data_IF_213687874401
#
_entry.id   IF_213687874401
#
_cell.length_a   1.000
_cell.length_b   1.000
_cell.length_c   1.000
_cell.angle_alpha   90.00
_cell.angle_beta   90.00
_cell.angle_gamma   90.00
#
_symmetry.space_group_name_H-M   'P 1'
#
loop_
_entity.id
_entity.type
_entity.pdbx_description
1 polymer ?
#
# COMPACT_ATOMS: atom_id res chain seq x y z
N UNK A 1 -13.43 -57.88 34.98
CA UNK A 1 -12.77 -56.45 34.68
C UNK A 1 -12.87 -56.72 33.01
N UNK A 2 -13.79 -56.51 32.53
CA UNK A 2 -14.32 -56.85 30.92
C UNK A 2 -14.88 -55.33 30.47
N UNK A 3 -16.04 -55.04 31.24
CA UNK A 3 -16.84 -54.18 30.91
C UNK A 3 -16.62 -52.81 30.33
N UNK A 4 -16.07 -52.27 31.63
CA UNK A 4 -15.26 -50.50 31.51
C UNK A 4 -14.18 -50.82 30.28
N UNK A 5 -13.66 -51.20 29.38
CA UNK A 5 -13.00 -51.34 29.05
C UNK A 5 -13.20 -50.91 27.18
N UNK A 6 -14.77 -51.76 27.49
CA UNK A 6 -15.29 -51.54 25.99
C UNK A 6 -17.04 -50.51 25.92
N UNK A 7 -17.34 -49.74 27.37
CA UNK A 7 -17.74 -48.77 27.07
C UNK A 7 -16.80 -47.14 26.99
N UNK A 8 -15.54 -47.39 27.19
CA UNK A 8 -14.62 -46.22 27.26
C UNK A 8 -14.01 -45.88 25.50
N UNK A 9 -14.22 -47.18 25.00
CA UNK A 9 -13.89 -47.62 23.58
C UNK A 9 -15.39 -46.48 22.60
N UNK A 10 -16.29 -46.92 22.81
CA UNK A 10 -17.90 -46.43 22.47
C UNK A 10 -17.37 -44.73 22.45
N UNK A 11 -17.27 -44.73 23.82
CA UNK A 11 -17.51 -43.08 24.15
C UNK A 11 -16.41 -41.90 23.20
N UNK A 12 -15.20 -42.87 23.23
CA UNK A 12 -13.82 -42.25 22.34
C UNK A 12 -14.20 -41.77 21.36
N UNK A 13 -14.81 -43.14 20.44
CA UNK A 13 -15.45 -43.15 19.02
C UNK A 13 -16.35 -42.05 18.56
N UNK A 14 -17.26 -42.05 19.42
CA UNK A 14 -18.64 -40.78 19.58
C UNK A 14 -18.29 -39.59 19.60
N UNK A 15 -17.11 -38.99 20.23
CA UNK A 15 -16.65 -37.56 20.50
C UNK A 15 -15.68 -37.53 19.25
N UNK A 16 -14.77 -38.83 19.02
CA UNK A 16 -13.76 -38.27 17.59
C UNK A 16 -14.55 -37.91 16.63
N UNK A 17 -15.91 -38.97 16.04
CA UNK A 17 -16.78 -38.77 14.93
C UNK A 17 -17.39 -37.11 15.04
N UNK A 18 -17.84 -36.85 16.52
CA UNK A 18 -18.29 -35.73 16.56
C UNK A 18 -17.84 -34.33 16.26
N UNK A 19 -16.52 -34.15 16.99
CA UNK A 19 -15.50 -33.28 16.37
C UNK A 19 -15.07 -33.65 15.00
N UNK A 20 -15.13 -35.11 14.72
CA UNK A 20 -14.58 -34.37 12.74
C UNK A 20 -15.78 -34.06 11.90
N UNK A 21 -17.09 -34.49 12.12
CA UNK A 21 -18.42 -33.41 11.61
C UNK A 21 -18.23 -32.09 11.76
N UNK A 22 -18.28 -31.42 13.48
CA UNK A 22 -17.49 -30.50 13.46
C UNK A 22 -17.02 -29.82 12.75
N UNK A 23 -15.28 -30.15 12.38
CA UNK A 23 -14.57 -29.68 11.76
C UNK A 23 -14.97 -29.54 10.04
N UNK A 24 -15.58 -30.51 9.29
CA UNK A 24 -16.31 -30.11 8.33
C UNK A 24 -17.34 -29.17 8.38
N UNK A 25 -18.26 -29.58 9.27
CA UNK A 25 -19.35 -28.41 9.22
C UNK A 25 -18.56 -27.32 8.95
N UNK A 26 -18.04 -26.57 10.04
CA UNK A 26 -17.29 -25.56 10.36
C UNK A 26 -17.02 -25.05 8.53
N UNK A 27 -16.20 -25.85 7.97
CA UNK A 27 -16.00 -25.66 6.38
C UNK A 27 -16.44 -25.94 5.38
N UNK A 28 -17.54 -26.08 5.64
CA UNK A 28 -18.97 -26.03 4.48
C UNK A 28 -19.60 -24.89 4.75
N UNK A 29 -20.10 -25.09 6.13
CA UNK A 29 -21.06 -23.32 6.20
C UNK A 29 -20.82 -22.02 5.50
N UNK A 30 -19.98 -21.45 5.50
CA UNK A 30 -18.92 -20.69 4.77
C UNK A 30 -19.41 -20.82 3.38
N UNK A 31 -19.30 -22.36 2.84
CA UNK A 31 -19.39 -22.74 1.26
C UNK A 31 -20.88 -22.69 0.86
N UNK A 32 -21.77 -22.99 1.46
CA UNK A 32 -22.99 -22.92 1.91
C UNK A 32 -23.87 -21.75 1.32
N UNK A 33 -23.76 -20.77 2.77
CA UNK A 33 -23.62 -19.37 3.24
C UNK A 33 -23.15 -18.50 1.53
N UNK A 34 -22.43 -18.69 1.45
CA UNK A 34 -21.81 -17.99 -0.38
C UNK A 34 -22.81 -18.63 -2.08
N UNK A 35 -23.30 -18.87 -1.69
CA UNK A 35 -24.61 -19.47 -2.84
C UNK A 35 -23.57 -19.66 -4.22
N UNK A 36 -22.64 -19.45 -4.36
CA UNK A 36 -21.46 -19.48 -5.57
C UNK A 36 -20.51 -20.41 -5.06
N UNK A 37 -20.03 -21.47 -5.80
CA UNK A 37 -19.00 -22.28 -5.64
C UNK A 37 -17.92 -21.51 -6.39
N UNK A 38 -18.15 -20.75 -7.49
CA UNK A 38 -16.88 -20.42 -8.29
C UNK A 38 -16.74 -19.15 -7.08
N UNK A 39 -17.18 -18.53 -6.43
CA UNK A 39 -17.30 -17.09 -5.57
C UNK A 39 -16.16 -17.32 -4.79
N UNK A 40 -16.67 -18.56 -3.94
CA UNK A 40 -16.32 -18.77 -2.86
C UNK A 40 -14.96 -19.41 -3.44
N UNK A 41 -14.50 -20.37 -4.24
CA UNK A 41 -13.61 -20.73 -4.99
C UNK A 41 -12.11 -19.55 -5.00
N UNK A 42 -12.50 -18.71 -5.85
CA UNK A 42 -11.68 -17.26 -5.70
C UNK A 42 -11.62 -16.12 -4.37
N UNK A 43 -12.44 -16.04 -3.48
CA UNK A 43 -12.24 -16.12 -1.89
C UNK A 43 -11.01 -16.24 -1.49
N UNK A 44 -11.40 -17.77 -1.42
CA UNK A 44 -10.11 -18.49 -0.98
C UNK A 44 -8.83 -18.70 -1.90
N UNK A 45 -8.62 -18.71 -2.54
CA UNK A 45 -7.59 -18.72 -3.50
C UNK A 45 -7.14 -17.18 -3.25
N UNK A 46 -7.81 -16.12 -2.96
CA UNK A 46 -6.87 -14.91 -2.93
C UNK A 46 -6.60 -14.64 -1.50
N UNK A 47 -7.70 -15.39 -0.26
CA UNK A 47 -7.12 -15.41 0.91
C UNK A 47 -5.36 -15.98 0.91
N UNK A 48 -5.36 -17.12 0.05
CA UNK A 48 -3.57 -18.22 0.33
C UNK A 48 -2.94 -17.47 -0.19
N UNK A 49 -3.10 -16.55 -1.67
CA UNK A 49 -2.31 -15.73 -2.05
C UNK A 49 -1.68 -14.91 -1.42
N UNK A 50 -2.62 -13.96 -0.63
CA UNK A 50 -2.41 -13.26 0.03
C UNK A 50 -1.59 -13.24 1.31
N UNK A 51 -2.24 -14.73 2.02
CA UNK A 51 -1.01 -15.26 3.22
C UNK A 51 0.23 -15.59 2.71
N UNK A 52 0.62 -16.01 1.20
CA UNK A 52 1.98 -16.07 1.42
C UNK A 52 2.91 -14.94 1.24
N UNK A 53 1.96 -14.00 0.37
CA UNK A 53 2.71 -12.71 -0.13
C UNK A 53 3.11 -12.12 1.20
N UNK A 54 2.09 -12.07 1.94
CA UNK A 54 2.54 -11.09 3.38
C UNK A 54 3.78 -12.23 4.47
N UNK A 55 3.58 -13.67 3.93
CA UNK A 55 5.17 -13.93 4.77
C UNK A 55 6.19 -13.46 3.97
N UNK A 56 6.30 -13.78 2.69
CA UNK A 56 7.44 -13.52 1.55
C UNK A 56 7.53 -12.07 2.00
N UNK A 57 6.99 -11.02 2.53
CA UNK A 57 7.56 -9.57 2.29
C UNK A 57 8.04 -9.47 3.70
N UNK A 58 7.64 -10.09 4.54
CA UNK A 58 8.07 -9.66 6.32
C UNK A 58 9.53 -9.03 5.94
N UNK A 59 10.89 -9.07 5.30
CA UNK A 59 11.71 -8.49 5.98
C UNK A 59 11.75 -7.32 5.34
N UNK A 60 11.07 -6.97 3.78
CA UNK A 60 10.48 -5.25 3.30
C UNK A 60 10.30 -4.62 4.32
N UNK A 61 8.88 -5.21 4.81
CA UNK A 61 8.14 -4.62 5.20
C UNK A 61 8.83 -4.38 7.01
N UNK A 62 9.15 -5.28 7.11
CA UNK A 62 10.13 -4.69 8.81
C UNK A 62 11.39 -3.21 7.83
N UNK A 63 11.81 -3.32 6.92
CA UNK A 63 12.75 -2.36 7.08
C UNK A 63 11.78 -1.15 6.57
N UNK A 64 10.87 -1.18 5.88
CA UNK A 64 10.12 0.09 5.62
C UNK A 64 9.52 0.67 7.13
N UNK A 65 9.74 -0.39 8.29
CA UNK A 65 8.81 -0.14 9.25
C UNK A 65 9.70 0.95 10.25
N UNK A 66 11.50 1.04 9.69
CA UNK A 66 12.21 1.80 10.62
C UNK A 66 11.92 3.52 9.55
N UNK A 67 11.56 3.61 8.80
CA UNK A 67 11.46 5.15 8.02
C UNK A 67 10.31 6.14 8.82
N UNK A 68 11.29 7.36 8.92
CA UNK A 68 10.66 8.20 9.74
C UNK A 68 10.88 9.18 9.24
N UNK A 69 10.43 10.65 8.87
CA UNK A 69 11.00 11.83 9.13
C UNK A 69 11.77 12.39 9.87
N UNK A 70 12.74 12.79 9.72
CA UNK A 70 13.65 13.31 10.68
C UNK A 70 14.78 12.58 11.21
N UNK A 71 14.94 11.09 10.58
CA UNK A 71 16.17 9.93 10.83
C UNK A 71 17.22 10.46 9.88
N UNK A 72 18.74 10.25 10.26
CA UNK A 72 20.07 10.59 9.66
C UNK A 72 19.56 9.67 8.20
N UNK A 73 20.67 10.61 7.77
CA UNK A 73 20.45 9.67 6.14
C UNK A 73 21.22 8.56 6.19
N UNK A 74 22.71 8.38 7.14
CA UNK A 74 24.08 7.35 7.08
C UNK A 74 22.88 6.06 7.73
N UNK A 75 22.04 6.37 8.75
CA UNK A 75 21.23 5.26 9.46
C UNK A 75 20.35 4.68 8.56
N UNK A 76 19.55 5.24 7.62
CA UNK A 76 18.52 5.39 6.30
C UNK A 76 19.36 3.74 5.58
N UNK A 77 20.40 4.41 5.36
CA UNK A 77 21.80 3.39 4.25
C UNK A 77 22.17 2.56 4.41
N UNK A 78 22.18 2.38 6.00
CA UNK A 78 22.78 0.90 6.90
C UNK A 78 21.54 -0.03 6.61
N UNK A 79 20.00 0.19 6.48
CA UNK A 79 19.04 -0.38 6.19
C UNK A 79 18.75 -0.73 4.95
N UNK A 80 18.75 0.31 4.04
CA UNK A 80 18.16 0.31 2.47
C UNK A 80 19.70 0.09 1.47
N UNK A 81 20.66 0.06 1.78
CA UNK A 81 21.83 0.19 0.87
C UNK A 81 21.88 1.39 0.71
N UNK A 82 22.80 1.66 -0.28
CA UNK A 82 23.26 2.92 -1.51
C UNK A 82 22.22 3.08 -1.99
N UNK A 83 21.69 3.97 -2.35
CA UNK A 83 20.75 4.67 -3.80
C UNK A 83 21.07 4.31 -4.35
N UNK A 84 20.56 3.78 -5.80
CA UNK A 84 21.02 3.68 -7.20
C UNK A 84 20.63 5.16 -7.79
N UNK A 85 20.06 5.85 -7.50
CA UNK A 85 20.15 7.12 -8.00
C UNK A 85 19.78 8.11 -7.08
N UNK A 86 20.64 9.28 -7.51
CA UNK A 86 20.37 10.71 -6.70
C UNK A 86 20.18 11.75 -7.89
N UNK A 87 18.58 12.57 -7.34
CA UNK A 87 18.64 13.81 -8.41
C UNK A 87 17.83 14.95 -7.50
N UNK A 88 18.84 15.51 -7.48
CA UNK A 88 18.50 16.81 -6.88
C UNK A 88 17.19 17.57 -7.43
N UNK A 89 16.67 18.37 -6.24
CA UNK A 89 15.72 18.78 -6.74
C UNK A 89 15.40 19.87 -5.89
N UNK A 90 14.78 21.05 -5.61
CA UNK A 90 14.59 22.62 -5.33
C UNK A 90 15.31 22.49 -4.04
N UNK A 91 15.68 23.93 -3.64
CA UNK A 91 16.39 24.53 -2.14
C UNK A 91 16.51 23.48 -1.40
N UNK A 92 17.86 22.81 -2.05
CA UNK A 92 18.64 21.93 -1.78
C UNK A 92 18.46 20.72 -1.21
N UNK A 93 17.19 20.38 -1.41
CA UNK A 93 16.46 18.94 -1.31
C UNK A 93 16.96 18.05 -2.40
N UNK A 94 17.37 16.86 -1.92
CA UNK A 94 17.38 15.78 -3.19
C UNK A 94 16.60 14.32 -3.10
N UNK A 95 16.23 13.93 -4.24
CA UNK A 95 15.95 12.66 -4.10
C UNK A 95 16.78 11.55 -4.46
N UNK A 96 16.90 10.56 -3.34
CA UNK A 96 17.38 9.46 -3.27
C UNK A 96 16.59 8.31 -3.45
N UNK A 97 16.81 7.11 -4.67
CA UNK A 97 16.11 6.24 -5.04
C UNK A 97 16.45 4.83 -5.09
N UNK A 98 15.97 4.17 -3.99
CA UNK A 98 16.12 2.97 -4.01
C UNK A 98 15.20 2.11 -4.99
N UNK A 99 15.69 1.42 -5.86
CA UNK A 99 14.84 0.50 -6.53
C UNK A 99 14.69 -1.22 -5.86
N UNK A 100 13.63 -1.59 -5.75
CA UNK A 100 13.27 -3.01 -5.36
C UNK A 100 12.42 -3.82 -6.52
N UNK A 101 12.25 -4.86 -6.41
CA UNK A 101 11.77 -5.64 -7.24
C UNK A 101 10.04 -5.71 -7.11
N UNK A 102 9.38 -5.30 -5.39
CA UNK A 102 8.06 -5.76 -5.47
C UNK A 102 7.85 -4.13 -5.38
N UNK A 103 9.13 -3.02 -4.75
CA UNK A 103 8.49 -1.11 -4.59
C UNK A 103 9.76 -0.62 -5.07
N UNK A 104 9.17 0.70 -4.93
CA UNK A 104 10.14 1.85 -5.18
C UNK A 104 9.97 2.53 -4.01
N UNK A 105 11.52 2.93 -3.43
CA UNK A 105 11.57 3.90 -2.12
C UNK A 105 12.40 5.10 -2.66
N UNK A 106 11.85 6.16 -2.22
CA UNK A 106 12.49 7.37 -2.56
C UNK A 106 12.34 7.90 -1.01
N UNK A 107 13.59 8.54 -0.54
CA UNK A 107 14.18 9.09 0.16
C UNK A 107 14.25 10.91 0.12
N UNK A 108 13.90 11.90 0.03
CA UNK A 108 13.54 13.27 0.49
C UNK A 108 14.91 13.52 1.64
N UNK A 109 16.22 14.14 1.16
CA UNK A 109 16.77 14.28 1.88
C UNK A 109 17.43 15.76 1.83
N UNK A 110 17.37 16.49 2.95
CA UNK A 110 17.95 18.00 2.81
C UNK A 110 19.22 17.82 4.10
N UNK A 111 20.34 18.18 3.66
CA UNK A 111 21.65 18.43 5.03
C UNK A 111 22.15 17.20 5.65
N UNK A 112 22.14 15.99 4.92
CA UNK A 112 22.11 14.99 5.59
C UNK A 112 20.77 14.30 6.43
N UNK A 113 20.11 14.49 6.12
CA UNK A 113 18.83 14.18 7.24
C UNK A 113 17.78 14.34 6.17
N UNK A 114 16.56 13.21 6.60
CA UNK A 114 15.38 12.45 5.72
C UNK A 114 14.21 13.16 5.74
N UNK A 115 14.17 14.41 5.42
CA UNK A 115 12.85 15.40 5.17
C UNK A 115 11.61 14.44 5.21
N UNK A 116 11.29 13.33 4.26
CA UNK A 116 10.59 12.52 4.15
C UNK A 116 10.75 11.72 2.85
N UNK A 117 9.87 10.38 2.62
CA UNK A 117 9.79 9.16 2.02
C UNK A 117 8.67 9.22 1.32
N UNK A 118 9.15 8.38 0.13
CA UNK A 118 7.42 7.60 -0.24
C UNK A 118 8.00 6.35 -0.54
N UNK A 119 6.73 5.59 -0.59
CA UNK A 119 7.12 3.96 -1.20
C UNK A 119 5.88 3.82 -2.25
N UNK A 120 5.86 3.29 -3.47
CA UNK A 120 5.43 2.54 -4.63
C UNK A 120 5.54 1.53 -4.38
N UNK A 121 4.41 0.43 -4.36
CA UNK A 121 3.77 -0.96 -4.26
C UNK A 121 4.44 -1.09 -6.16
N UNK A 122 5.43 -1.66 -6.93
CA UNK A 122 5.26 -1.94 -7.85
C UNK A 122 4.50 -3.81 -8.39
N UNK A 123 4.86 -4.57 -7.68
CA UNK A 123 4.11 -5.86 -7.62
C UNK A 123 2.89 -6.11 -6.79
N UNK A 124 2.64 -7.05 -7.79
CA UNK A 124 0.67 -7.89 -7.05
C UNK A 124 1.28 -8.43 -5.64
N UNK A 125 0.43 -8.21 -4.92
CA UNK A 125 0.62 -8.68 -3.51
C UNK A 125 1.50 -8.07 -2.26
N UNK A 126 2.58 -6.88 -3.05
CA UNK A 126 3.27 -6.20 -2.54
C UNK A 126 1.77 -5.03 -1.57
N UNK A 127 1.83 -5.41 -0.60
CA UNK A 127 0.87 -4.57 0.27
C UNK A 127 1.02 -3.74 2.03
N UNK A 128 2.16 -3.48 1.73
CA UNK A 128 2.86 -3.00 3.09
C UNK A 128 1.26 -2.17 3.79
N UNK A 129 1.71 -2.76 5.51
CA UNK A 129 0.84 -1.81 5.87
C UNK A 129 1.26 -0.69 6.15
N UNK A 130 -0.09 0.47 6.07
CA UNK A 130 0.15 2.03 5.89
C UNK A 130 -0.55 2.87 6.49
N UNK A 131 -0.10 4.19 7.53
CA UNK A 131 -0.49 4.92 8.39
C UNK A 131 -1.58 4.44 9.55
N UNK A 132 -1.16 3.32 10.13
CA UNK A 132 -1.26 2.82 11.46
C UNK A 132 -2.86 2.09 11.31
N UNK A 133 -3.54 2.62 12.32
CA UNK A 133 -5.04 3.04 12.61
C UNK A 133 -6.03 3.57 11.50
N UNK A 134 -5.20 4.30 10.91
CA UNK A 134 -5.86 5.49 9.91
C UNK A 134 -6.15 4.93 8.31
N UNK A 135 -5.08 3.97 8.65
CA UNK A 135 -5.37 2.98 6.98
C UNK A 135 -5.66 1.77 7.19
N UNK A 136 -4.18 1.08 6.58
CA UNK A 136 -4.58 -0.48 6.18
C UNK A 136 -3.39 -0.98 5.05
N UNK A 137 -3.67 -1.90 4.68
CA UNK A 137 -2.37 -2.59 3.30
C UNK A 137 -2.94 -1.89 2.33
N UNK A 138 -1.36 -1.29 1.83
CA UNK A 138 -1.58 -0.55 0.40
C UNK A 138 -2.30 -1.48 -0.50
N UNK A 139 -3.14 -0.62 -1.30
CA UNK A 139 -4.00 -1.56 -2.48
C UNK A 139 -4.89 -1.99 -2.29
N UNK A 140 -5.42 -2.42 -0.72
CA UNK A 140 -6.46 -2.92 -0.27
C UNK A 140 -7.76 -2.23 -0.08
N UNK A 141 -7.85 -0.75 0.25
CA UNK A 141 -8.64 0.22 0.49
C UNK A 141 -8.96 0.85 -0.40
N UNK A 142 -9.44 1.97 -0.60
CA UNK A 142 -9.83 2.64 -1.63
C UNK A 142 -9.62 4.35 -0.82
N UNK A 143 -9.49 5.46 -1.37
CA UNK A 143 -8.94 6.87 -0.76
C UNK A 143 -10.37 7.30 0.26
N UNK A 144 -11.33 7.07 0.28
CA UNK A 144 -12.46 7.24 0.67
C UNK A 144 -12.65 6.36 1.80
N UNK A 145 -12.01 5.13 2.43
CA UNK A 145 -11.76 4.31 3.48
C UNK A 145 -10.74 4.95 3.89
N UNK A 146 -9.80 5.64 4.08
CA UNK A 146 -9.42 6.30 4.83
C UNK A 146 -9.89 7.03 5.76
N UNK A 147 -9.18 6.74 6.75
CA UNK A 147 -10.08 7.10 8.30
C UNK A 147 -9.56 8.65 8.39
N UNK A 148 -8.21 9.25 7.87
CA UNK A 148 -7.83 10.95 8.03
C UNK A 148 -8.36 11.76 7.27
N UNK A 149 -8.63 13.23 7.59
CA UNK A 149 -9.07 14.02 6.77
C UNK A 149 -8.09 14.25 5.55
N UNK A 150 -8.91 14.21 3.94
CA UNK A 150 -8.13 14.76 2.92
C UNK A 150 -7.64 16.26 3.19
N UNK A 151 -6.65 16.86 2.22
CA UNK A 151 -5.53 18.06 2.28
C UNK A 151 -5.81 18.07 1.31
N UNK A 152 -5.02 18.76 0.61
CA UNK A 152 -4.60 19.25 -0.64
C UNK A 152 -4.11 17.91 -1.34
N UNK A 153 -4.62 18.07 -2.70
CA UNK A 153 -4.47 17.16 -3.79
C UNK A 153 -3.55 17.82 -4.90
N UNK A 154 -3.12 16.84 -5.72
CA UNK A 154 -2.40 17.28 -7.01
C UNK A 154 -2.99 16.13 -7.93
N UNK A 155 -3.63 16.29 -9.26
CA UNK A 155 -3.81 15.60 -10.04
C UNK A 155 -3.07 15.61 -11.71
N UNK A 156 -2.78 14.81 -11.97
CA UNK A 156 -1.75 14.90 -13.29
C UNK A 156 -2.16 13.65 -13.99
N UNK A 157 -2.15 14.30 -15.67
CA UNK A 157 -2.68 13.19 -16.92
C UNK A 157 -2.32 13.72 -17.80
N UNK A 158 -1.10 12.83 -18.42
CA UNK A 158 -0.57 13.27 -19.68
C UNK A 158 -0.87 11.87 -20.25
N UNK A 159 0.21 12.04 -21.63
CA UNK A 159 -0.28 10.64 -22.63
C UNK A 159 0.95 9.09 -21.64
N UNK A 160 1.90 9.86 -21.19
CA UNK A 160 2.79 8.79 -20.52
C UNK A 160 2.66 8.70 -19.11
N UNK A 161 2.52 9.61 -18.03
CA UNK A 161 2.50 9.44 -16.98
C UNK A 161 1.17 10.61 -16.48
N UNK A 162 0.46 9.31 -15.49
CA UNK A 162 -0.65 9.50 -14.56
C UNK A 162 -0.51 9.64 -13.17
N UNK A 163 -1.05 10.76 -12.30
CA UNK A 163 -1.16 10.48 -11.33
C UNK A 163 -2.29 11.01 -10.45
N UNK A 164 -2.59 10.99 -9.22
CA UNK A 164 -3.24 11.23 -8.12
C UNK A 164 -2.74 11.17 -6.61
N UNK A 165 -2.28 12.36 -6.55
CA UNK A 165 -1.97 12.04 -4.99
C UNK A 165 -2.78 13.51 -3.80
N UNK A 166 -2.91 12.67 -2.63
CA UNK A 166 -3.33 14.01 -1.59
C UNK A 166 -2.55 13.56 -0.59
N UNK A 167 -2.55 14.94 -0.05
CA UNK A 167 -2.16 15.09 1.59
C UNK A 167 -3.15 14.49 2.61
N UNK A 168 -3.12 13.67 3.73
CA UNK A 168 -4.27 12.98 4.62
C UNK A 168 -3.65 13.85 5.82
N UNK A 169 -4.40 14.26 6.85
CA UNK A 169 -4.56 14.74 7.81
C UNK A 169 -5.46 13.64 9.05
N UNK A 170 -4.02 12.63 9.56
CA UNK A 170 -4.42 11.46 10.84
C UNK A 170 -4.76 11.97 11.63
N UNK A 171 -4.11 13.40 11.99
CA UNK A 171 -4.93 13.59 13.68
C UNK A 171 -3.00 13.35 14.55
N UNK A 172 -3.22 13.62 15.66
CA UNK A 172 -2.54 13.14 16.58
C UNK A 172 -1.39 14.49 16.70
N UNK A 173 -1.26 15.50 16.15
CA UNK A 173 -0.79 16.85 17.28
C UNK A 173 0.74 16.95 16.57
N UNK A 174 1.23 16.02 15.87
CA UNK A 174 2.62 16.62 14.67
C UNK A 174 1.77 17.88 13.86
N UNK A 175 2.03 18.84 14.19
CA UNK A 175 1.78 20.22 12.84
C UNK A 175 2.38 20.18 11.83
N UNK A 176 3.99 19.62 11.59
CA UNK A 176 4.69 19.70 10.90
C UNK A 176 4.61 18.83 9.77
N UNK A 177 4.48 17.28 10.47
CA UNK A 177 4.26 15.69 9.50
C UNK A 177 3.11 15.82 8.95
N UNK A 178 3.07 15.38 7.68
CA UNK A 178 1.97 15.06 6.94
C UNK A 178 2.48 13.76 6.24
N UNK A 179 1.22 12.93 6.30
CA UNK A 179 1.12 11.66 5.65
C UNK A 179 0.50 12.02 4.26
N UNK A 180 1.14 10.98 3.60
CA UNK A 180 0.66 11.22 1.96
C UNK A 180 -0.20 10.18 1.28
N UNK A 181 -1.29 9.94 0.41
CA UNK A 181 -1.62 8.89 -0.13
C UNK A 181 -1.38 9.16 -1.62
N UNK A 182 -1.35 7.87 -2.52
CA UNK A 182 -1.24 8.12 -4.01
C UNK A 182 -1.74 7.22 -4.46
N UNK A 183 -2.28 7.47 -5.85
CA UNK A 183 -2.20 6.57 -7.28
C UNK A 183 -1.20 6.89 -8.62
N UNK A 184 -0.37 6.04 -8.64
CA UNK A 184 1.10 6.17 -10.16
C UNK A 184 0.26 5.25 -10.84
N UNK A 185 0.18 5.70 -12.27
CA UNK A 185 -0.09 4.78 -12.97
C UNK A 185 0.91 3.22 -13.82
N UNK A 186 2.09 3.78 -12.79
CA UNK A 186 2.84 2.18 -13.14
C UNK A 186 3.86 1.25 -11.49
N UNK A 187 2.22 2.05 -10.64
CA UNK A 187 2.39 0.87 -9.72
C UNK A 187 1.25 -0.15 -9.88
N UNK A 188 1.15 -1.16 -8.55
CA UNK A 188 0.81 -1.81 -8.91
C UNK A 188 -1.30 -1.42 -8.72
N UNK A 189 -1.71 -2.46 -8.97
CA UNK A 189 -3.31 -2.05 -9.32
C UNK A 189 -3.75 -0.39 -9.86
N UNK A 190 -4.11 -0.74 -11.48
CA UNK A 190 -3.59 -0.05 -12.58
C UNK A 190 -4.65 0.32 -13.14
N UNK A 191 -5.86 0.46 -12.40
CA UNK A 191 -7.38 1.05 -12.72
C UNK A 191 -7.54 2.56 -11.93
N UNK A 192 -7.45 3.44 -12.41
CA UNK A 192 -8.12 5.08 -11.76
C UNK A 192 -9.28 5.35 -12.95
N UNK A 193 -10.25 5.38 -12.25
CA UNK A 193 -11.52 5.98 -13.04
C UNK A 193 -12.02 7.39 -12.89
N UNK A 194 -11.71 8.49 -13.89
CA UNK A 194 -12.05 9.45 -13.80
C UNK A 194 -11.23 10.80 -13.46
N UNK A 195 -9.76 10.21 -13.51
CA UNK A 195 -8.37 11.15 -13.16
C UNK A 195 -8.39 11.98 -14.19
N UNK A 196 -8.57 11.84 -15.73
CA UNK A 196 -8.41 12.54 -16.32
C UNK A 196 -9.76 13.62 -16.21
N UNK A 197 -10.59 13.51 -16.25
CA UNK A 197 -11.79 14.38 -16.32
C UNK A 197 -11.38 15.20 -14.60
N UNK A 198 -10.67 14.66 -13.90
CA UNK A 198 -10.72 15.35 -12.38
C UNK A 198 -9.74 16.72 -12.56
N UNK A 199 -8.34 15.83 -13.84
CA UNK A 199 -7.66 16.87 -14.26
C UNK A 199 -7.81 18.06 -14.96
N UNK A 200 -8.44 17.54 -16.07
CA UNK A 200 -9.37 19.01 -16.76
C UNK A 200 -10.12 19.74 -15.84
N UNK A 201 -11.11 19.05 -14.79
CA UNK A 201 -11.87 20.34 -14.04
C UNK A 201 -10.88 21.50 -13.19
N UNK A 202 -9.86 20.47 -12.86
CA UNK A 202 -8.64 21.45 -11.90
C UNK A 202 -8.00 22.41 -12.61
N UNK A 203 -7.80 22.12 -14.01
CA UNK A 203 -7.53 23.26 -15.11
C UNK A 203 -8.55 24.40 -15.25
N UNK A 204 -9.43 23.81 -15.19
CA UNK A 204 -11.03 24.92 -15.95
C UNK A 204 -11.52 25.86 -14.98
N UNK A 205 -10.95 25.01 -13.63
CA UNK A 205 -11.27 25.92 -12.51
C UNK A 205 -12.55 25.67 -11.93
N UNK A 206 -13.05 23.97 -12.74
CA UNK A 206 -14.57 23.35 -12.36
C UNK A 206 -14.45 23.14 -10.96
N UNK A 207 -15.66 22.22 -11.10
CA UNK A 207 -16.32 21.55 -10.08
C UNK A 207 -15.02 20.25 -9.51
N UNK A 208 -14.13 20.38 -9.15
CA UNK A 208 -12.61 19.01 -9.05
C UNK A 208 -12.98 18.73 -7.54
N UNK A 209 -14.20 19.14 -6.72
CA UNK A 209 -14.14 18.39 -5.61
C UNK A 209 -15.16 16.84 -5.87
N UNK A 210 -16.38 17.55 -6.76
CA UNK A 210 -17.66 16.55 -6.83
C UNK A 210 -16.60 15.40 -7.37
N UNK A 211 -15.81 15.61 -8.54
CA UNK A 211 -14.97 14.86 -9.35
C UNK A 211 -13.94 13.77 -8.51
N UNK A 212 -13.55 14.55 -7.80
CA UNK A 212 -12.44 13.86 -6.88
C UNK A 212 -13.19 13.18 -5.63
N UNK A 213 -14.54 13.16 -5.02
CA UNK A 213 -15.01 12.47 -4.34
C UNK A 213 -15.41 11.07 -4.91
N UNK A 214 -15.91 11.22 -5.73
CA UNK A 214 -16.08 9.86 -7.15
C UNK A 214 -15.19 9.45 -6.96
N UNK A 215 -13.59 9.70 -7.49
CA UNK A 215 -12.57 9.43 -7.67
C UNK A 215 -12.04 8.29 -6.64
N UNK A 216 -11.88 9.02 -5.49
CA UNK A 216 -11.84 8.63 -4.10
C UNK A 216 -12.44 7.19 -3.71
N UNK A 217 -13.58 7.05 -4.10
CA UNK A 217 -14.63 5.90 -3.55
C UNK A 217 -13.85 4.77 -4.55
N UNK A 218 -13.72 4.68 -5.75
CA UNK A 218 -13.48 3.46 -6.63
C UNK A 218 -11.70 3.52 -6.84
N UNK A 219 -10.95 4.52 -6.15
CA UNK A 219 -9.34 4.42 -6.74
C UNK A 219 -8.54 3.95 -5.40
N UNK A 220 -7.92 2.59 -5.54
CA UNK A 220 -7.39 2.41 -4.37
C UNK A 220 -5.97 2.91 -4.59
N UNK A 221 -4.74 3.30 -3.33
CA UNK A 221 -3.86 3.78 -3.59
C UNK A 221 -2.65 2.71 -3.97
N UNK A 222 -1.60 2.85 -4.55
CA UNK A 222 -0.57 1.70 -4.82
C UNK A 222 0.52 3.15 -4.31
N UNK A 223 0.96 3.83 -3.62
CA UNK A 223 1.86 5.11 -3.21
C UNK A 223 1.34 5.87 -1.79
N UNK A 224 2.20 5.50 -0.88
CA UNK A 224 2.50 6.79 0.21
C UNK A 224 3.23 7.14 0.45
N UNK A 225 3.56 7.98 1.40
CA UNK A 225 4.64 8.83 1.84
C UNK A 225 4.44 9.40 3.25
N UNK A 226 5.57 9.96 3.70
CA UNK A 226 5.23 10.18 5.43
C UNK A 226 6.53 11.87 4.98
N UNK A 227 6.82 12.77 5.47
CA UNK A 227 7.36 13.86 5.53
C UNK A 227 6.84 15.29 6.13
N UNK A 228 7.97 16.08 6.09
CA UNK A 228 8.05 17.65 6.58
C UNK A 228 7.88 18.36 5.56
N UNK A 229 7.28 18.12 4.23
CA UNK A 229 7.86 18.83 3.20
C UNK A 229 6.52 18.76 2.69
N UNK A 230 5.69 19.93 1.67
CA UNK A 230 4.49 20.26 1.16
C UNK A 230 4.29 19.15 -0.06
N UNK A 231 3.32 19.15 -0.65
CA UNK A 231 2.78 18.08 -1.44
C UNK A 231 3.77 18.18 -2.93
N UNK A 232 4.31 19.69 -3.23
CA UNK A 232 4.66 20.07 -4.47
C UNK A 232 6.23 19.00 -4.27
N UNK A 233 6.68 18.77 -3.24
CA UNK A 233 8.49 18.47 -3.43
C UNK A 233 8.10 16.56 -3.38
N UNK A 234 6.91 16.31 -2.55
CA UNK A 234 6.79 14.67 -2.93
C UNK A 234 6.62 14.75 -4.38
N UNK A 235 5.02 15.13 -4.99
CA UNK A 235 4.92 15.42 -6.51
C UNK A 235 6.45 15.54 -7.23
N UNK A 236 7.12 16.21 -7.20
CA UNK A 236 8.76 16.48 -7.84
C UNK A 236 9.51 14.94 -7.84
N UNK A 237 8.93 14.77 -6.47
CA UNK A 237 10.06 13.18 -6.47
C UNK A 237 9.89 12.22 -7.04
N UNK A 238 8.30 12.34 -7.71
CA UNK A 238 7.69 11.15 -8.18
C UNK A 238 8.59 11.30 -9.57
N UNK A 239 9.29 9.53 -10.57
CA UNK A 239 9.65 9.29 -11.43
C UNK A 239 8.72 8.97 -12.77
N UNK A 240 8.77 9.91 -13.86
CA UNK A 240 8.00 9.74 -14.91
C UNK A 240 8.48 7.71 -14.79
N UNK A 241 7.66 7.39 -15.76
CA UNK A 241 7.56 6.10 -16.18
C UNK A 241 8.55 5.52 -17.68
N UNK A 242 9.00 6.62 -17.93
CA UNK A 242 10.16 6.82 -18.90
C UNK A 242 11.46 6.83 -17.92
N UNK A 243 11.75 8.13 -17.04
CA UNK A 243 12.67 7.90 -16.03
C UNK A 243 13.09 6.49 -15.44
N UNK A 244 11.58 5.73 -14.79
CA UNK A 244 11.38 4.60 -14.15
C UNK A 244 12.43 3.78 -15.18
N UNK A 245 11.66 3.82 -16.44
CA UNK A 245 12.26 2.31 -17.12
C UNK A 245 13.83 2.38 -17.47
N UNK A 246 14.02 3.96 -17.67
CA UNK A 246 15.30 4.19 -18.16
C UNK A 246 16.47 4.12 -16.93
N UNK A 247 16.06 4.59 -15.76
CA UNK A 247 16.96 3.68 -14.52
C UNK A 247 16.87 2.24 -14.61
N UNK A 248 15.89 1.63 -14.27
CA UNK A 248 15.74 -0.19 -14.11
C UNK A 248 17.06 -0.66 -15.15
N UNK A 249 16.33 -0.29 -16.71
CA UNK A 249 17.51 -0.66 -17.66
C UNK A 249 19.20 -0.45 -17.46
N UNK A 250 19.53 0.31 -16.19
CA UNK A 250 20.99 0.78 -16.55
C UNK A 250 21.22 0.23 -15.03
N UNK A 251 20.42 -0.51 -14.50
CA UNK A 251 20.77 -1.22 -13.35
C UNK A 251 20.76 -2.66 -14.00
N UNK A 252 20.62 -3.25 -14.97
CA UNK A 252 20.63 -4.85 -15.07
C UNK A 252 21.83 -5.28 -16.18
#
# INVERSE_FOLDING_TARGET
MTDASVQNAREKSFTFRQKTVSWVAAITLPVIALGNFSEAVMIVESAIDRAISTFTNIPEYKDLGYLRSGINLDFAREIFGMPQVSRNLEQGLSAEYFFDEKYLLTLLVRSGEVMGYTVISLQEGFAPPVFGEWGGNLGEFTFSELKGIPGDFVADWTKNSASYLESVNLGGGSLNQKAFAGWVNYGDGSSVHGLAKLYQSVLQDGDSETIRKTLRGSTKPNFYGWGDLPLSDLTASILSPIDLGHYLSAYQ
#
